data_IF_212332455395
#
_entry.id   IF_212332455395
#
_cell.length_a   1.000
_cell.length_b   1.000
_cell.length_c   1.000
_cell.angle_alpha   90.00
_cell.angle_beta   90.00
_cell.angle_gamma   90.00
#
_symmetry.space_group_name_H-M   'P 1'
#
loop_
_entity.id
_entity.type
_entity.pdbx_description
1 polymer ?
#
# COMPACT_ATOMS: atom_id res chain seq x y z
N UNK A 1 -8.67 32.44 -16.34
CA UNK A 1 -8.76 31.30 -15.54
C UNK A 1 -8.25 30.15 -15.35
N UNK A 2 -7.04 29.98 -16.62
CA UNK A 2 -6.37 28.75 -15.93
C UNK A 2 -5.62 28.75 -14.55
N UNK A 3 -5.10 30.11 -14.24
CA UNK A 3 -4.58 29.88 -12.96
C UNK A 3 -5.39 29.69 -11.57
N UNK A 4 -6.77 29.51 -11.67
CA UNK A 4 -7.17 29.04 -11.10
C UNK A 4 -7.83 27.64 -10.74
N UNK A 5 -7.59 27.06 -11.88
CA UNK A 5 -7.81 25.90 -12.24
C UNK A 5 -6.60 24.74 -12.12
N UNK A 6 -5.31 25.50 -11.91
CA UNK A 6 -3.93 24.78 -11.74
C UNK A 6 -3.84 25.03 -9.85
N UNK A 7 -4.28 25.99 -9.05
CA UNK A 7 -4.75 25.91 -7.86
C UNK A 7 -5.22 24.94 -7.02
N UNK A 8 -6.35 24.94 -7.90
CA UNK A 8 -7.79 23.80 -7.09
C UNK A 8 -6.96 22.26 -7.45
N UNK A 9 -6.49 21.99 -8.97
CA UNK A 9 -5.55 20.77 -9.08
C UNK A 9 -4.39 20.56 -8.23
N UNK A 10 -3.67 21.36 -7.76
CA UNK A 10 -2.60 21.61 -7.02
C UNK A 10 -3.14 20.73 -5.58
N UNK A 11 -3.83 21.68 -5.28
CA UNK A 11 -4.70 21.64 -3.73
C UNK A 11 -5.30 19.56 -3.91
N UNK A 12 -5.73 19.77 -4.71
CA UNK A 12 -5.85 18.11 -4.47
C UNK A 12 -4.96 16.81 -4.59
N UNK A 13 -3.92 17.15 -4.76
CA UNK A 13 -2.67 16.01 -4.85
C UNK A 13 -2.28 15.68 -3.55
N UNK A 14 -1.87 14.64 -3.47
CA UNK A 14 -0.96 14.51 -2.39
C UNK A 14 0.65 14.51 -2.79
N UNK A 15 1.68 15.45 -2.14
CA UNK A 15 2.78 15.48 -2.42
C UNK A 15 3.70 14.53 -2.45
N UNK A 16 4.59 14.14 -3.19
CA UNK A 16 5.57 12.69 -3.51
C UNK A 16 6.01 12.32 -2.14
N UNK A 17 6.53 13.48 -0.87
CA UNK A 17 7.01 13.27 0.23
C UNK A 17 5.85 12.67 0.54
N UNK A 18 4.47 12.99 0.92
CA UNK A 18 3.49 12.38 1.36
C UNK A 18 3.42 11.04 1.35
N UNK A 19 3.22 10.29 0.22
CA UNK A 19 2.90 9.29 -0.51
C UNK A 19 3.87 8.38 -0.26
N UNK A 20 5.37 8.96 -0.60
CA UNK A 20 6.43 8.28 0.20
C UNK A 20 6.24 7.62 1.58
N UNK A 21 6.27 8.46 2.82
CA UNK A 21 5.95 8.63 4.12
C UNK A 21 5.07 7.62 3.99
N UNK A 22 3.73 7.27 4.02
CA UNK A 22 2.54 6.12 4.25
C UNK A 22 3.40 4.88 3.47
N UNK A 23 4.06 4.81 2.38
CA UNK A 23 4.04 3.60 1.69
C UNK A 23 5.51 3.18 2.52
N UNK A 24 6.53 3.70 2.88
CA UNK A 24 7.45 3.65 3.67
C UNK A 24 6.65 2.68 4.84
N UNK A 25 5.87 3.84 5.96
CA UNK A 25 5.24 3.44 7.15
C UNK A 25 4.59 2.08 6.78
N UNK A 26 3.61 1.90 5.50
CA UNK A 26 3.09 0.21 5.52
C UNK A 26 4.32 -0.94 5.76
N UNK A 27 5.18 -0.69 4.64
CA UNK A 27 6.54 -1.44 4.40
C UNK A 27 6.99 -1.75 5.93
N UNK A 28 7.46 -0.68 6.68
CA UNK A 28 7.85 -1.05 7.92
C UNK A 28 6.79 -2.09 8.46
N UNK A 29 5.74 -1.56 8.84
CA UNK A 29 4.64 -2.11 9.76
C UNK A 29 3.95 -3.66 8.76
N UNK A 30 3.93 -4.00 7.57
CA UNK A 30 4.25 -5.40 6.59
C UNK A 30 5.34 -5.72 7.35
N UNK A 31 6.53 -5.35 7.58
CA UNK A 31 7.82 -6.38 7.07
C UNK A 31 7.97 -7.13 9.03
N UNK A 32 7.56 -5.86 10.20
CA UNK A 32 6.94 -6.02 11.62
C UNK A 32 6.05 -7.47 11.56
N UNK A 33 5.33 -7.04 11.13
CA UNK A 33 4.06 -8.48 10.99
C UNK A 33 4.44 -9.91 10.22
N UNK A 34 5.20 -9.98 8.87
CA UNK A 34 5.83 -10.62 8.47
C UNK A 34 7.03 -11.16 9.28
N UNK A 35 7.60 -10.55 10.15
CA UNK A 35 8.67 -11.19 10.76
C UNK A 35 8.66 -11.74 12.34
N UNK A 36 7.46 -11.30 12.60
CA UNK A 36 6.61 -11.78 14.19
C UNK A 36 6.45 -12.93 13.46
N UNK A 37 5.36 -12.88 12.14
CA UNK A 37 4.40 -14.67 12.16
C UNK A 37 5.30 -15.54 11.06
N UNK A 38 6.17 -14.97 10.51
CA UNK A 38 7.19 -16.27 9.44
C UNK A 38 8.45 -16.70 10.26
N UNK A 39 8.81 -16.45 11.14
CA UNK A 39 10.05 -16.66 12.02
C UNK A 39 11.33 -16.65 10.97
N UNK A 40 12.03 -16.43 11.68
CA UNK A 40 13.84 -16.06 10.93
C UNK A 40 14.45 -16.75 10.21
N UNK A 41 14.05 -18.14 9.70
CA UNK A 41 14.39 -19.11 8.37
C UNK A 41 13.34 -18.49 7.12
N UNK A 42 12.55 -17.40 7.75
CA UNK A 42 11.92 -17.06 5.91
C UNK A 42 11.83 -15.68 5.87
N UNK A 43 13.91 -15.35 6.48
CA UNK A 43 13.74 -14.06 5.89
C UNK A 43 13.86 -12.89 4.71
N UNK A 44 14.03 -13.94 3.48
CA UNK A 44 13.16 -13.49 2.38
C UNK A 44 11.94 -12.83 2.24
N UNK A 45 11.43 -14.05 2.53
CA UNK A 45 9.57 -13.41 2.66
C UNK A 45 9.35 -12.32 3.08
N UNK A 46 10.07 -11.83 4.20
CA UNK A 46 9.74 -11.18 5.71
C UNK A 46 10.24 -10.11 4.74
N UNK A 47 11.31 -9.71 4.36
CA UNK A 47 11.58 -8.98 2.94
C UNK A 47 10.84 -8.77 2.02
N UNK A 48 10.37 -9.62 1.25
CA UNK A 48 9.65 -9.84 0.17
C UNK A 48 8.12 -8.63 0.53
N UNK A 49 7.68 -9.01 1.98
CA UNK A 49 6.29 -9.01 1.99
C UNK A 49 6.58 -7.43 2.29
N UNK A 50 7.58 -6.48 3.06
CA UNK A 50 7.72 -5.46 3.51
C UNK A 50 7.94 -4.32 2.55
N UNK A 51 9.15 -4.98 1.48
CA UNK A 51 9.26 -4.22 0.36
C UNK A 51 7.98 -3.95 -0.79
N UNK A 52 7.82 -5.39 -1.42
CA UNK A 52 6.40 -5.44 -2.07
C UNK A 52 5.07 -4.31 -1.60
N UNK A 53 5.02 -4.20 0.04
CA UNK A 53 3.61 -3.79 0.29
C UNK A 53 4.01 -2.12 0.26
N UNK A 54 5.01 -1.45 0.31
CA UNK A 54 5.87 0.09 0.05
C UNK A 54 5.48 0.22 -1.19
N UNK A 55 6.15 -0.77 -2.28
CA UNK A 55 6.10 -0.57 -3.44
C UNK A 55 4.89 -0.58 -4.29
N UNK A 56 4.01 -1.13 -3.46
CA UNK A 56 1.98 -1.47 -4.36
C UNK A 56 1.77 -0.46 -3.76
N UNK A 57 1.91 0.46 -2.37
CA UNK A 57 1.12 1.24 -2.13
C UNK A 57 1.53 2.89 -2.74
N UNK A 58 3.38 2.69 -2.92
CA UNK A 58 3.79 3.97 -3.54
C UNK A 58 3.31 4.02 -4.70
N UNK A 59 3.73 2.99 -5.97
CA UNK A 59 3.28 2.64 -7.74
C UNK A 59 1.44 3.17 -7.46
N UNK A 60 0.63 2.53 -6.34
CA UNK A 60 -0.29 3.09 -6.60
C UNK A 60 -0.81 4.24 -6.57
N UNK A 61 -0.16 4.55 -5.35
CA UNK A 61 -0.29 6.28 -5.53
C UNK A 61 0.12 7.20 -6.05
N UNK A 62 1.29 6.89 -6.64
CA UNK A 62 2.09 8.05 -7.29
C UNK A 62 0.84 7.94 -8.54
N UNK A 63 1.08 6.82 -9.37
CA UNK A 63 -0.25 6.59 -10.29
C UNK A 63 -1.54 7.54 -10.95
N UNK A 64 -2.29 7.29 -9.45
CA UNK A 64 -3.56 7.72 -9.19
C UNK A 64 -3.63 8.96 -8.46
N UNK A 65 -2.80 9.70 -8.44
CA UNK A 65 -2.73 11.04 -7.90
C UNK A 65 -3.12 11.69 -8.46
N UNK A 66 -4.13 11.76 -8.86
CA UNK A 66 -5.46 12.54 -9.46
C UNK A 66 -6.37 13.21 -8.62
N UNK A 67 -7.04 14.73 -8.48
CA UNK A 67 -8.02 15.22 -7.98
C UNK A 67 -9.50 14.82 -8.02
N UNK A 68 -9.69 14.31 -8.77
CA UNK A 68 -11.09 13.37 -9.81
C UNK A 68 -11.11 12.29 -8.72
N UNK A 69 -9.70 11.47 -8.48
CA UNK A 69 -9.33 10.41 -7.80
C UNK A 69 -9.59 9.89 -6.33
N UNK A 70 -9.11 11.36 -5.72
CA UNK A 70 -8.70 11.78 -4.80
C UNK A 70 -9.91 12.51 -3.33
N UNK A 71 -10.63 12.83 -4.77
CA UNK A 71 -12.05 13.54 -3.96
C UNK A 71 -13.35 13.34 -5.29
N UNK A 72 -13.35 11.99 -5.26
CA UNK A 72 -14.39 11.83 -5.80
C UNK A 72 -15.88 11.49 -5.47
N UNK A 73 -16.20 12.30 -4.30
CA UNK A 73 -17.32 12.72 -3.78
C UNK A 73 -18.36 11.38 -2.58
N UNK A 74 -16.96 10.05 -2.87
CA UNK A 74 -17.31 9.55 -1.26
C UNK A 74 -17.14 10.26 -0.03
N UNK A 75 -17.63 9.60 0.63
CA UNK A 75 -18.09 10.54 2.02
C UNK A 75 -17.11 9.31 3.14
N UNK A 76 -15.98 10.25 3.24
CA UNK A 76 -14.84 10.01 4.45
C UNK A 76 -13.55 8.79 3.80
N UNK A 77 -13.77 8.53 2.09
CA UNK A 77 -12.65 7.46 1.54
C UNK A 77 -12.90 7.49 0.03
N UNK A 78 -11.83 7.55 -0.57
CA UNK A 78 -11.65 7.65 -2.15
C UNK A 78 -11.22 6.30 -2.48
N UNK A 79 -12.19 5.92 -3.43
CA UNK A 79 -11.62 4.34 -4.34
C UNK A 79 -10.45 4.48 -4.64
N UNK A 80 -9.30 5.53 -4.53
CA UNK A 80 -8.23 5.49 -4.39
C UNK A 80 -6.82 4.80 -3.29
N UNK A 81 -8.21 5.12 -2.43
CA UNK A 81 -7.90 4.62 -0.87
C UNK A 81 -7.89 3.14 -0.53
N UNK A 82 -9.04 2.57 -1.24
CA UNK A 82 -9.11 1.46 -1.14
C UNK A 82 -8.86 0.45 -2.20
N UNK A 83 -8.22 0.88 -2.76
CA UNK A 83 -7.42 0.24 -4.25
C UNK A 83 -5.94 -0.17 -3.91
N UNK A 84 -5.45 0.94 -2.78
CA UNK A 84 -3.98 0.36 -2.22
C UNK A 84 -3.79 -0.70 -1.53
N UNK A 85 -4.57 -1.25 -0.78
CA UNK A 85 -4.44 -2.46 -0.25
C UNK A 85 -5.08 -3.85 -1.24
N UNK A 86 -5.66 -3.84 -2.48
CA UNK A 86 -6.11 -3.91 -3.49
C UNK A 86 -4.35 -4.65 -4.25
N UNK A 87 -4.18 -3.55 -4.54
CA UNK A 87 -2.67 -3.65 -4.82
C UNK A 87 -1.42 -4.69 -4.40
N UNK A 88 -1.69 -4.03 -2.93
CA UNK A 88 -0.68 -5.05 -1.75
C UNK A 88 -1.25 -6.69 -1.93
N UNK A 89 -2.34 -6.53 -2.10
CA UNK A 89 -2.94 -8.32 -2.38
C UNK A 89 -2.06 -8.57 -3.06
N UNK A 90 -2.47 -8.49 -4.37
CA UNK A 90 -1.87 -8.62 -5.77
C UNK A 90 -0.35 -8.84 -6.13
N UNK A 91 0.14 -7.75 -5.54
CA UNK A 91 2.13 -7.73 -5.44
C UNK A 91 2.29 -9.13 -4.83
N UNK A 92 1.66 -9.80 -3.63
CA UNK A 92 2.13 -10.07 -2.49
C UNK A 92 1.89 -11.78 -2.87
N UNK A 93 0.30 -11.60 -4.16
CA UNK A 93 0.05 -12.91 -4.34
C UNK A 93 0.71 -13.86 -5.77
N UNK A 94 0.79 -12.74 -6.42
CA UNK A 94 2.33 -12.45 -7.85
C UNK A 94 3.37 -13.35 -7.11
N UNK A 95 4.07 -12.69 -6.20
CA UNK A 95 5.50 -12.99 -5.20
C UNK A 95 5.04 -14.70 -4.97
N UNK A 96 4.18 -14.91 -3.93
CA UNK A 96 3.77 -15.91 -3.52
C UNK A 96 3.78 -17.16 -5.01
N UNK A 97 3.02 -16.88 -5.78
CA UNK A 97 2.74 -17.79 -7.23
C UNK A 97 4.31 -18.20 -7.74
N UNK A 98 5.30 -16.74 -7.99
CA UNK A 98 6.48 -16.96 -8.70
C UNK A 98 7.54 -17.81 -7.77
N UNK A 99 7.20 -17.36 -6.21
CA UNK A 99 8.24 -18.11 -5.19
C UNK A 99 7.26 -18.33 -3.97
N UNK A 100 7.08 -19.70 -4.00
CA UNK A 100 6.11 -20.81 -2.81
C UNK A 100 6.84 -20.48 -1.70
N UNK A 101 6.26 -20.30 -0.91
CA UNK A 101 6.87 -19.89 0.59
C UNK A 101 7.18 -21.28 1.13
N UNK A 102 7.64 -21.36 2.46
CA UNK A 102 8.05 -22.93 2.68
C UNK A 102 6.44 -23.09 3.75
N UNK A 103 6.01 -22.35 4.07
CA UNK A 103 4.54 -22.53 4.82
C UNK A 103 3.84 -21.66 4.04
N UNK A 104 2.99 -21.88 2.94
CA UNK A 104 2.17 -21.48 2.46
C UNK A 104 0.62 -20.50 3.67
N UNK A 105 0.27 -21.28 4.83
CA UNK A 105 -0.20 -20.71 5.75
C UNK A 105 0.23 -19.82 6.54
N UNK A 106 1.23 -19.60 6.79
CA UNK A 106 1.90 -18.73 7.52
C UNK A 106 1.86 -17.16 6.52
N UNK A 107 2.70 -17.82 5.70
CA UNK A 107 2.73 -16.48 4.27
C UNK A 107 0.63 -15.90 4.19
N UNK A 108 0.28 -16.70 4.20
CA UNK A 108 -1.25 -16.26 3.21
C UNK A 108 -1.78 -15.37 5.08
N UNK A 109 -1.25 -15.48 6.16
CA UNK A 109 -1.74 -14.80 6.81
C UNK A 109 -0.44 -13.51 6.90
N UNK A 110 0.34 -13.60 7.11
CA UNK A 110 1.40 -12.26 6.89
C UNK A 110 0.80 -11.56 5.70
N UNK A 111 0.41 -12.09 4.52
CA UNK A 111 0.01 -11.56 3.23
C UNK A 111 -1.30 -10.52 4.42
N UNK A 112 -2.40 -11.17 4.52
CA UNK A 112 -3.50 -10.78 5.46
C UNK A 112 -3.32 -9.43 6.04
N UNK A 113 -2.45 -9.46 7.35
CA UNK A 113 -1.79 -8.97 7.38
C UNK A 113 -1.51 -7.42 7.00
N UNK A 114 -0.85 -8.09 6.17
CA UNK A 114 0.06 -6.44 5.48
C UNK A 114 -1.32 -5.81 4.88
N UNK A 115 -2.14 -6.25 4.19
CA UNK A 115 -3.70 -5.75 3.46
C UNK A 115 -4.34 -5.10 4.25
N UNK A 116 -4.63 -5.25 5.35
CA UNK A 116 -4.94 -4.95 6.84
C UNK A 116 -4.39 -3.67 7.21
N UNK A 117 -2.79 -3.68 7.14
CA UNK A 117 -2.19 -2.73 7.25
C UNK A 117 -1.99 -1.88 6.41
N UNK A 118 -1.85 -2.07 5.10
CA UNK A 118 -2.15 -1.22 3.97
C UNK A 118 -3.67 -0.62 3.80
N UNK A 119 -4.44 -1.27 4.42
CA UNK A 119 -5.83 -0.40 4.16
C UNK A 119 -5.62 0.65 5.45
N UNK A 120 -5.56 0.23 6.71
CA UNK A 120 -5.77 1.57 8.29
C UNK A 120 -4.57 2.77 7.43
N UNK A 121 -3.53 2.24 6.92
CA UNK A 121 -2.31 3.24 6.35
C UNK A 121 -3.29 4.71 5.70
N UNK A 122 -3.46 3.78 4.50
CA UNK A 122 -4.07 4.29 3.26
C UNK A 122 -5.15 5.21 3.53
N UNK A 123 -6.43 4.33 3.97
CA UNK A 123 -7.79 5.01 4.57
C UNK A 123 -7.73 6.30 5.70
N UNK A 124 -6.48 5.75 6.74
CA UNK A 124 -6.64 6.68 7.99
C UNK A 124 -5.70 7.62 7.95
N UNK A 125 -5.27 8.04 7.19
CA UNK A 125 -4.05 8.59 6.99
C UNK A 125 -3.46 9.96 5.90
N UNK A 126 -4.40 9.43 4.59
CA UNK A 126 -4.35 10.05 3.43
C UNK A 126 -6.05 10.96 3.40
#
# INVERSE_FOLDING_TARGET
MGRATDLAAEAGNFSATHIALTAALTGVLALAAAAWRLGRTSWLDVIAIGVLSAAAVFLWRMSANMPQLNSDGLPGFSANDWLAPVMTFLFLAAYADLRPPADPRRFGQARAIAVVVSLCVNVVTI
#
